data_IF_496942265298
#
_entry.id   IF_496942265298
#
_cell.length_a   1.000
_cell.length_b   1.000
_cell.length_c   1.000
_cell.angle_alpha   90.00
_cell.angle_beta   90.00
_cell.angle_gamma   90.00
#
_symmetry.space_group_name_H-M   'P 1'
#
loop_
_entity.id
_entity.type
_entity.pdbx_description
1 polymer ?
#
# COMPACT_ATOMS: atom_id res chain seq x y z
N UNK A 1 44.47 -61.59 45.74
CA UNK A 1 43.12 -61.46 46.68
C UNK A 1 41.99 -61.10 46.24
N UNK A 2 40.81 -61.57 45.98
CA UNK A 2 39.32 -61.26 45.94
C UNK A 2 39.14 -60.06 45.30
N UNK A 3 38.75 -60.35 43.59
CA UNK A 3 37.66 -59.99 43.37
C UNK A 3 36.32 -60.22 43.87
N UNK A 4 35.38 -59.23 44.43
CA UNK A 4 33.91 -58.81 44.41
C UNK A 4 33.91 -57.55 43.73
N UNK A 5 33.26 -57.15 42.57
CA UNK A 5 31.84 -57.53 42.44
C UNK A 5 31.34 -57.25 40.92
N UNK A 6 31.49 -58.55 40.54
CA UNK A 6 30.08 -58.84 39.62
C UNK A 6 29.30 -59.39 39.70
N UNK A 7 28.16 -58.62 40.04
CA UNK A 7 26.88 -59.21 40.58
C UNK A 7 25.99 -57.78 40.76
N UNK A 8 25.46 -57.03 39.88
CA UNK A 8 24.17 -56.14 39.77
C UNK A 8 23.49 -55.91 38.71
N UNK A 9 23.17 -57.27 37.78
CA UNK A 9 22.71 -57.44 36.93
C UNK A 9 20.89 -56.87 37.18
N UNK A 10 20.53 -55.45 36.40
CA UNK A 10 19.41 -55.69 35.50
C UNK A 10 18.56 -55.75 36.73
N UNK A 11 17.78 -54.54 37.20
CA UNK A 11 16.24 -53.89 37.28
C UNK A 11 16.62 -52.68 37.63
N UNK A 12 16.93 -51.34 36.68
CA UNK A 12 17.05 -49.67 36.16
C UNK A 12 17.05 -49.55 34.79
N UNK A 13 16.81 -50.40 34.22
CA UNK A 13 15.93 -50.07 33.25
C UNK A 13 14.67 -49.77 33.64
N UNK A 14 14.02 -48.42 33.07
CA UNK A 14 12.41 -47.92 33.20
C UNK A 14 12.08 -46.54 33.58
N UNK A 15 12.76 -45.93 33.76
CA UNK A 15 12.43 -44.30 33.75
C UNK A 15 13.26 -43.98 33.16
N UNK A 16 13.63 -43.52 32.13
CA UNK A 16 13.83 -42.47 31.22
C UNK A 16 13.34 -41.93 30.22
N UNK A 17 12.09 -41.73 30.88
CA UNK A 17 10.97 -41.18 29.77
C UNK A 17 11.88 -39.63 29.99
N UNK A 18 12.61 -39.27 29.11
CA UNK A 18 12.26 -38.33 27.74
C UNK A 18 11.24 -37.52 27.89
N UNK A 19 11.83 -36.43 29.16
CA UNK A 19 11.32 -35.15 28.88
C UNK A 19 12.43 -34.17 27.54
N UNK A 20 11.66 -35.23 26.33
CA UNK A 20 11.63 -34.22 25.13
C UNK A 20 10.59 -33.62 25.70
N UNK A 21 10.47 -32.04 25.58
CA UNK A 21 9.79 -31.16 25.55
C UNK A 21 9.59 -31.20 24.39
N UNK A 22 8.79 -31.87 23.76
CA UNK A 22 8.09 -31.37 22.33
C UNK A 22 7.50 -29.77 22.67
N UNK A 23 8.48 -29.27 22.60
CA UNK A 23 8.24 -27.59 22.13
C UNK A 23 7.14 -27.79 20.96
N UNK A 24 6.08 -28.51 20.94
CA UNK A 24 4.85 -27.97 19.91
C UNK A 24 4.79 -26.73 20.00
N UNK A 25 5.71 -26.43 19.02
CA UNK A 25 6.20 -25.13 18.03
C UNK A 25 4.52 -25.12 17.01
N UNK A 26 3.32 -24.97 17.72
CA UNK A 26 2.06 -25.05 16.99
C UNK A 26 1.71 -23.58 17.05
N UNK A 27 2.60 -22.76 17.48
CA UNK A 27 2.48 -21.14 17.43
C UNK A 27 2.97 -20.50 16.71
N UNK A 28 3.97 -20.74 15.93
CA UNK A 28 4.85 -19.68 14.95
C UNK A 28 2.89 -18.53 14.27
N UNK A 29 2.81 -18.24 15.35
CA UNK A 29 1.75 -16.74 14.84
C UNK A 29 2.62 -16.46 13.73
N UNK A 30 2.16 -16.52 12.67
CA UNK A 30 3.51 -15.76 11.36
C UNK A 30 2.80 -14.42 11.72
N UNK A 31 4.11 -13.60 12.56
CA UNK A 31 4.31 -12.35 13.61
C UNK A 31 3.65 -11.12 11.45
N UNK A 32 2.40 -11.04 11.94
CA UNK A 32 2.00 -10.07 11.04
C UNK A 32 3.02 -8.89 10.99
N UNK A 33 3.62 -9.01 9.26
CA UNK A 33 4.09 -8.42 8.74
C UNK A 33 3.92 -6.90 9.01
N UNK A 34 4.22 -6.00 9.81
CA UNK A 34 4.23 -4.18 9.94
C UNK A 34 4.55 -3.84 8.38
N UNK A 35 3.99 -3.10 7.68
CA UNK A 35 4.32 -2.60 6.10
C UNK A 35 4.30 -1.05 6.71
N UNK A 36 4.61 -0.33 7.99
CA UNK A 36 4.96 1.42 8.37
C UNK A 36 6.32 1.30 7.93
N UNK A 37 7.39 0.39 8.35
CA UNK A 37 8.69 0.79 7.90
C UNK A 37 8.84 0.41 6.58
N UNK A 38 7.76 -0.10 6.08
CA UNK A 38 8.08 -0.36 4.43
C UNK A 38 8.10 0.63 3.73
N UNK A 39 6.80 1.59 3.89
CA UNK A 39 6.78 2.84 3.20
C UNK A 39 7.31 3.69 2.98
N UNK A 40 8.08 4.22 4.64
CA UNK A 40 9.16 4.83 4.65
C UNK A 40 10.54 4.83 4.09
N UNK A 41 10.83 3.38 3.70
CA UNK A 41 11.79 3.23 3.13
C UNK A 41 11.28 2.99 1.44
N UNK A 42 10.65 3.21 1.12
CA UNK A 42 9.60 3.30 -0.04
C UNK A 42 10.38 4.91 -0.41
N UNK A 43 9.75 5.62 0.32
CA UNK A 43 10.30 7.22 -0.30
C UNK A 43 11.76 7.66 0.24
N UNK A 44 12.39 6.84 1.03
CA UNK A 44 13.79 7.20 0.69
C UNK A 44 14.16 6.68 -0.22
N UNK A 45 13.87 5.70 -0.73
CA UNK A 45 14.17 5.13 -2.13
C UNK A 45 14.04 6.05 -3.29
N UNK A 46 12.56 6.67 -3.48
CA UNK A 46 12.01 7.46 -4.17
C UNK A 46 12.77 8.22 -4.16
N UNK A 47 13.36 9.16 -2.99
CA UNK A 47 13.92 10.37 -3.30
C UNK A 47 14.93 9.99 -3.76
N UNK A 48 15.96 9.28 -3.44
CA UNK A 48 17.25 8.98 -4.25
C UNK A 48 17.24 8.31 -5.97
N UNK A 49 16.12 7.76 -6.29
CA UNK A 49 15.68 7.53 -7.40
C UNK A 49 15.53 8.79 -8.41
N UNK A 50 14.96 9.68 -8.08
CA UNK A 50 14.60 11.51 -8.44
C UNK A 50 15.36 11.87 -8.73
N UNK A 51 16.68 11.99 -7.57
CA UNK A 51 17.88 12.57 -8.03
C UNK A 51 18.97 11.74 -8.48
N UNK A 52 19.20 10.74 -9.11
CA UNK A 52 19.90 9.85 -10.20
C UNK A 52 20.68 9.22 -9.18
N UNK A 53 20.58 8.94 -7.81
CA UNK A 53 20.73 7.90 -7.06
C UNK A 53 20.63 6.88 -7.08
N UNK A 54 20.90 6.35 -8.53
CA UNK A 54 20.14 4.66 -8.65
C UNK A 54 20.67 3.52 -8.12
N UNK A 55 22.27 3.60 -7.91
CA UNK A 55 22.87 2.62 -7.11
C UNK A 55 21.76 2.50 -5.62
N UNK A 56 22.25 4.05 -5.05
CA UNK A 56 21.64 3.68 -3.80
C UNK A 56 20.04 3.41 -3.38
N UNK A 57 18.93 3.90 -4.33
CA UNK A 57 17.50 3.10 -4.47
C UNK A 57 17.61 1.79 -4.77
N UNK A 58 18.51 0.94 -5.67
CA UNK A 58 18.35 -0.29 -5.63
C UNK A 58 18.73 -0.45 -4.55
N UNK A 59 19.53 -0.61 -3.92
CA UNK A 59 20.01 -1.27 -2.65
C UNK A 59 18.98 -1.17 -1.67
N UNK A 60 18.60 0.03 -0.99
CA UNK A 60 17.24 -0.29 -0.41
C UNK A 60 16.19 -0.81 -0.74
N UNK A 61 15.73 -0.91 -2.14
CA UNK A 61 14.43 -1.19 -2.92
C UNK A 61 14.90 -3.02 -2.89
N UNK A 62 16.10 -3.25 -3.16
CA UNK A 62 16.25 -4.89 -2.97
C UNK A 62 16.34 -5.68 -1.47
N UNK A 63 16.56 -4.43 -0.91
CA UNK A 63 17.44 -5.23 0.72
C UNK A 63 15.29 -5.06 1.02
N UNK A 64 14.81 -3.88 0.50
CA UNK A 64 13.46 -3.97 1.52
C UNK A 64 12.71 -5.60 0.64
N UNK A 65 12.67 -5.58 -0.91
CA UNK A 65 11.83 -6.64 -0.99
C UNK A 65 11.88 -8.24 -0.96
N UNK A 66 13.36 -8.27 -0.39
CA UNK A 66 13.86 -9.52 0.53
C UNK A 66 13.30 -9.60 1.88
N UNK A 67 12.58 -8.86 2.01
CA UNK A 67 11.73 -8.76 3.62
C UNK A 67 10.11 -8.63 3.41
N UNK A 68 9.68 -8.02 2.30
CA UNK A 68 8.51 -7.69 2.32
C UNK A 68 7.94 -7.85 0.53
N UNK A 69 6.68 -8.25 0.49
CA UNK A 69 6.56 -8.45 -0.88
C UNK A 69 5.85 -6.95 -1.54
N UNK A 70 6.46 -6.49 -2.76
CA UNK A 70 6.54 -5.16 -3.00
C UNK A 70 4.57 -4.88 -3.21
N UNK A 71 4.79 -3.55 -3.21
CA UNK A 71 3.21 -3.26 -3.24
C UNK A 71 2.84 -2.53 -4.22
N UNK A 72 4.12 -2.03 -5.07
CA UNK A 72 3.94 -0.79 -5.90
C UNK A 72 2.47 0.40 -5.63
N UNK A 73 3.45 1.18 -4.70
CA UNK A 73 2.08 2.35 -4.13
C UNK A 73 2.09 2.85 -5.22
N UNK A 74 0.79 3.63 -5.43
CA UNK A 74 0.33 4.81 -6.63
C UNK A 74 0.99 5.96 -6.13
N UNK A 75 1.22 6.14 -7.54
CA UNK A 75 2.29 7.49 -8.06
C UNK A 75 3.53 7.72 -7.30
N UNK A 76 3.98 6.30 -6.77
CA UNK A 76 5.91 6.48 -6.70
C UNK A 76 6.27 5.22 -7.05
N UNK A 77 5.38 4.08 -7.25
CA UNK A 77 6.23 2.69 -8.38
C UNK A 77 7.41 2.16 -7.83
N UNK A 78 7.65 1.99 -6.70
CA UNK A 78 8.44 1.55 -6.07
C UNK A 78 8.93 0.36 -6.69
N UNK A 79 8.42 -1.31 -6.84
CA UNK A 79 8.89 -2.07 -8.11
C UNK A 79 8.88 -1.38 -9.58
N UNK A 80 8.57 -0.78 -9.89
CA UNK A 80 8.77 -0.23 -11.03
C UNK A 80 10.07 0.58 -10.64
N UNK A 81 10.33 1.43 -10.19
CA UNK A 81 11.66 2.18 -9.65
C UNK A 81 12.99 1.31 -9.43
N UNK A 82 12.72 0.54 -9.02
CA UNK A 82 13.91 -0.68 -8.56
C UNK A 82 13.92 -1.30 -9.61
N UNK A 83 13.13 -1.72 -10.86
CA UNK A 83 13.40 -2.43 -12.00
C UNK A 83 14.66 -1.29 -12.92
N UNK A 84 14.25 -0.32 -12.93
CA UNK A 84 14.89 0.97 -13.26
C UNK A 84 16.02 1.37 -12.54
N UNK A 85 15.79 1.39 -11.00
CA UNK A 85 17.23 1.69 -11.11
C UNK A 85 18.30 0.76 -10.63
N UNK A 86 17.61 -0.87 -10.79
CA UNK A 86 18.89 -1.88 -11.12
C UNK A 86 19.02 -1.54 -12.55
N UNK A 87 18.35 -1.16 -13.72
CA UNK A 87 19.32 -1.24 -14.71
C UNK A 87 20.42 0.05 -15.08
N UNK A 88 19.54 1.36 -14.47
CA UNK A 88 20.35 2.09 -14.49
C UNK A 88 21.75 2.17 -13.10
N UNK A 89 21.92 0.99 -12.90
CA UNK A 89 22.91 0.58 -11.62
C UNK A 89 23.84 -0.19 -12.65
N UNK A 90 23.45 -0.85 -12.98
CA UNK A 90 24.09 -2.22 -14.20
C UNK A 90 23.61 -3.22 -13.43
N UNK A 91 22.50 -3.57 -12.44
CA UNK A 91 22.03 -4.61 -11.75
C UNK A 91 20.81 -5.72 -12.28
N UNK A 92 21.46 -5.86 -13.45
CA UNK A 92 20.97 -6.39 -14.57
C UNK A 92 20.29 -7.87 -14.25
N UNK A 93 20.88 -8.45 -13.39
CA UNK A 93 20.63 -10.08 -13.25
C UNK A 93 19.48 -10.63 -13.28
N UNK A 94 18.38 -11.39 -14.15
CA UNK A 94 17.55 -11.84 -14.13
C UNK A 94 16.12 -10.24 -14.02
N UNK A 95 16.83 -9.39 -14.77
CA UNK A 95 15.75 -8.35 -14.68
C UNK A 95 14.10 -8.50 -15.76
N UNK A 96 14.30 -9.59 -17.16
CA UNK A 96 13.20 -10.21 -16.98
C UNK A 96 11.86 -10.78 -16.29
N UNK A 97 12.86 -11.41 -15.01
CA UNK A 97 11.87 -11.99 -14.71
C UNK A 97 11.41 -10.94 -13.24
N UNK A 98 12.10 -10.11 -13.27
CA UNK A 98 11.54 -8.40 -12.76
C UNK A 98 10.50 -8.12 -13.22
N UNK A 99 10.35 -7.85 -14.78
CA UNK A 99 9.61 -7.36 -15.54
C UNK A 99 8.54 -8.04 -15.67
N UNK A 100 8.53 -9.31 -15.64
CA UNK A 100 7.10 -10.39 -15.75
C UNK A 100 6.82 -10.04 -14.78
N UNK A 101 7.52 -10.19 -13.44
CA UNK A 101 6.21 -9.65 -11.81
C UNK A 101 6.12 -8.29 -11.83
N UNK A 102 6.82 -7.14 -12.33
CA UNK A 102 5.97 -5.99 -12.48
C UNK A 102 4.44 -6.23 -13.23
N UNK A 103 4.64 -6.66 -14.75
CA UNK A 103 3.49 -6.49 -15.57
C UNK A 103 2.66 -8.31 -14.71
N UNK A 104 2.69 -8.63 -14.17
CA UNK A 104 1.89 -9.90 -13.68
C UNK A 104 0.91 -9.54 -12.12
N UNK A 105 2.03 -8.87 -11.38
CA UNK A 105 1.35 -8.22 -9.97
C UNK A 105 0.78 -6.89 -9.84
N UNK A 106 1.28 -6.17 -11.20
CA UNK A 106 0.98 -4.61 -11.13
C UNK A 106 0.27 -4.09 -12.20
N UNK A 107 0.68 -5.02 -13.26
CA UNK A 107 -0.67 -4.46 -14.79
C UNK A 107 0.61 -3.90 -15.43
N UNK A 108 1.29 -3.03 -15.36
CA UNK A 108 2.79 -2.24 -15.76
C UNK A 108 4.05 -2.40 -15.14
N UNK A 109 5.27 -1.73 -16.06
CA UNK A 109 6.74 -1.06 -15.53
C UNK A 109 6.27 0.06 -16.00
N UNK A 110 5.56 0.88 -14.91
CA UNK A 110 6.43 2.41 -15.02
C UNK A 110 6.96 3.41 -14.23
N UNK A 111 7.45 4.34 -14.20
CA UNK A 111 8.07 5.58 -13.49
C UNK A 111 8.20 6.39 -13.58
N UNK A 112 7.65 7.42 -12.79
CA UNK A 112 7.91 9.18 -12.98
C UNK A 112 9.57 9.26 -12.67
N UNK A 113 10.09 9.87 -13.65
CA UNK A 113 11.00 10.75 -13.34
C UNK A 113 11.59 11.43 -14.87
N UNK A 114 12.37 12.43 -14.68
CA UNK A 114 13.17 13.53 -15.64
C UNK A 114 13.88 12.57 -16.68
N UNK A 115 14.37 11.49 -16.39
CA UNK A 115 15.25 10.63 -17.36
C UNK A 115 14.20 9.63 -17.92
N UNK A 116 13.19 9.69 -17.66
CA UNK A 116 12.29 8.42 -18.13
C UNK A 116 12.36 7.74 -19.48
N UNK A 117 12.99 8.47 -20.51
CA UNK A 117 12.97 8.30 -21.78
C UNK A 117 14.24 7.04 -22.10
N UNK A 118 15.31 8.18 -21.49
CA UNK A 118 16.52 7.27 -21.36
C UNK A 118 16.50 6.05 -20.30
N UNK A 119 15.60 5.95 -19.44
CA UNK A 119 15.53 4.60 -18.04
C UNK A 119 15.10 3.62 -19.18
N UNK A 120 14.10 3.70 -19.94
CA UNK A 120 13.15 3.35 -21.49
C UNK A 120 13.97 2.35 -22.25
N UNK A 121 14.65 3.66 -22.57
CA UNK A 121 15.50 3.09 -24.01
C UNK A 121 16.61 1.60 -23.34
N UNK A 122 16.92 1.61 -22.38
CA UNK A 122 18.31 1.03 -21.39
C UNK A 122 17.34 -0.30 -21.44
N UNK A 123 15.63 -0.28 -20.57
CA UNK A 123 15.28 -1.38 -19.95
C UNK A 123 15.07 -2.18 -21.46
N UNK A 124 14.81 -1.54 -22.78
CA UNK A 124 13.88 -2.06 -24.05
C UNK A 124 15.26 -2.57 -24.54
N UNK A 125 16.66 -2.05 -24.30
CA UNK A 125 17.78 -2.68 -25.27
C UNK A 125 18.24 -3.99 -24.73
N UNK A 126 18.13 -4.01 -23.04
CA UNK A 126 18.91 -5.47 -22.14
C UNK A 126 17.37 -6.27 -22.07
N UNK A 127 16.20 -5.73 -22.13
CA UNK A 127 15.02 -6.81 -21.93
C UNK A 127 15.16 -7.82 -23.18
N UNK A 128 15.13 -8.88 -22.76
CA UNK A 128 14.42 -9.59 -23.97
C UNK A 128 12.90 -10.45 -24.51
N UNK A 129 12.10 -9.92 -23.63
CA UNK A 129 10.94 -9.93 -23.53
C UNK A 129 10.19 -8.57 -24.50
N UNK A 130 9.37 -9.91 -25.55
CA UNK A 130 8.97 -8.98 -26.70
C UNK A 130 7.56 -8.62 -26.27
N UNK A 131 6.71 -7.78 -27.10
CA UNK A 131 5.77 -6.96 -26.89
C UNK A 131 4.69 -7.93 -26.32
N UNK A 132 4.54 -8.75 -27.39
CA UNK A 132 3.27 -10.11 -27.41
C UNK A 132 3.49 -10.79 -25.91
N UNK A 133 4.76 -11.18 -25.57
CA UNK A 133 4.78 -11.96 -23.66
C UNK A 133 4.46 -11.06 -22.75
N UNK A 134 4.99 -9.14 -23.00
CA UNK A 134 4.33 -8.68 -22.33
C UNK A 134 3.00 -8.43 -21.88
N UNK A 135 2.08 -8.18 -22.88
CA UNK A 135 0.73 -8.08 -23.41
C UNK A 135 -0.29 -9.34 -23.02
N UNK A 136 0.23 -10.11 -22.85
CA UNK A 136 -0.01 -11.62 -22.71
C UNK A 136 -0.16 -11.48 -20.63
N UNK A 137 0.96 -11.39 -20.39
CA UNK A 137 1.30 -10.80 -18.69
C UNK A 137 0.25 -9.81 -18.46
N UNK A 138 -0.01 -8.27 -19.26
CA UNK A 138 -1.17 -7.47 -18.78
C UNK A 138 -2.56 -8.30 -18.54
N UNK A 139 -2.78 -9.67 -19.70
CA UNK A 139 -3.59 -10.28 -19.78
C UNK A 139 -4.17 -10.70 -18.69
N UNK A 140 -3.22 -11.58 -17.99
CA UNK A 140 -3.17 -12.58 -16.98
C UNK A 140 -3.17 -11.79 -15.52
N UNK A 141 -2.39 -10.63 -15.72
CA UNK A 141 -2.94 -9.49 -13.95
C UNK A 141 -4.31 -9.47 -14.44
N UNK A 142 -5.04 -8.89 -15.45
CA UNK A 142 -6.48 -8.34 -15.62
C UNK A 142 -7.21 -9.28 -15.21
N UNK A 143 -7.13 -11.07 -14.85
CA UNK A 143 -7.95 -12.25 -14.82
C UNK A 143 -7.64 -12.11 -13.04
N UNK A 144 -6.55 -11.47 -12.59
CA UNK A 144 -6.45 -11.03 -10.99
C UNK A 144 -7.43 -10.20 -9.92
N UNK A 145 -7.66 -8.97 -10.97
CA UNK A 145 -8.62 -8.09 -10.44
C UNK A 145 -9.83 -8.14 -10.45
N UNK A 146 -10.57 -7.86 -9.26
CA UNK A 146 -12.36 -7.60 -9.66
C UNK A 146 -12.82 -6.86 -9.75
N UNK A 147 -12.94 -6.67 -11.47
CA UNK A 147 -13.45 -5.84 -12.07
C UNK A 147 -14.83 -5.15 -12.11
N UNK A 148 -15.70 -6.25 -11.47
CA UNK A 148 -16.86 -6.03 -11.04
C UNK A 148 -17.11 -4.86 -9.64
N UNK A 149 -16.56 -4.98 -8.52
CA UNK A 149 -15.94 -4.39 -7.42
C UNK A 149 -15.43 -3.12 -7.99
N UNK A 150 -14.27 -2.90 -8.69
CA UNK A 150 -13.91 -1.95 -9.28
C UNK A 150 -15.11 -1.10 -10.15
N UNK A 151 -15.38 -1.28 -10.79
CA UNK A 151 -17.22 -0.67 -11.24
C UNK A 151 -18.39 -0.33 -10.58
N UNK A 152 -18.71 -1.08 -9.31
CA UNK A 152 -19.29 -1.28 -7.83
C UNK A 152 -18.87 0.54 -7.73
N UNK A 153 -17.73 0.58 -7.52
CA UNK A 153 -16.38 2.02 -6.76
C UNK A 153 -16.43 2.85 -7.40
N UNK A 154 -16.49 2.95 -8.59
CA UNK A 154 -16.88 3.82 -9.80
C UNK A 154 -18.48 4.72 -9.60
N UNK A 155 -18.93 3.74 -10.26
CA UNK A 155 -20.60 4.22 -9.74
C UNK A 155 -21.05 5.16 -8.32
N UNK A 156 -19.76 4.48 -7.05
CA UNK A 156 -20.44 4.70 -5.97
C UNK A 156 -19.79 6.61 -6.20
N UNK A 157 -18.71 6.67 -6.99
CA UNK A 157 -17.95 7.54 -6.97
C UNK A 157 -18.71 8.99 -7.65
N UNK A 158 -19.38 8.28 -8.37
CA UNK A 158 -20.18 9.10 -9.86
C UNK A 158 -21.12 9.77 -9.26
N UNK A 159 -21.69 8.81 -8.42
CA UNK A 159 -23.11 9.32 -7.55
C UNK A 159 -22.65 10.22 -6.52
N UNK A 160 -21.71 9.92 -5.54
CA UNK A 160 -21.22 10.70 -4.74
C UNK A 160 -20.98 12.24 -5.70
N UNK A 161 -20.16 12.19 -6.36
CA UNK A 161 -19.66 13.20 -7.46
C UNK A 161 -20.70 14.48 -7.92
N UNK A 162 -21.92 13.47 -8.36
CA UNK A 162 -22.89 14.23 -9.28
C UNK A 162 -23.68 15.21 -8.32
N UNK A 163 -23.80 14.50 -6.80
CA UNK A 163 -24.62 15.82 -5.58
C UNK A 163 -23.65 17.22 -5.31
N UNK A 164 -22.13 17.02 -5.71
CA UNK A 164 -21.63 17.69 -5.03
C UNK A 164 -20.96 18.86 -6.35
N UNK A 165 -20.43 18.41 -7.22
CA UNK A 165 -19.81 19.19 -8.08
C UNK A 165 -20.51 20.20 -9.23
N UNK A 166 -21.75 19.64 -9.52
CA UNK A 166 -22.98 20.08 -10.51
C UNK A 166 -24.12 20.57 -10.21
N UNK A 167 -24.19 20.05 -8.88
CA UNK A 167 -25.48 20.87 -7.82
C UNK A 167 -25.33 20.53 -6.70
N UNK A 168 -24.69 21.56 -6.41
CA UNK A 168 -24.78 21.36 -4.99
C UNK A 168 -26.19 21.13 -3.82
N UNK A 169 -26.29 19.66 -3.16
CA UNK A 169 -27.37 19.40 -2.97
C UNK A 169 -27.19 18.67 -1.70
N UNK A 170 -27.10 19.28 -0.22
CA UNK A 170 -27.09 18.58 0.88
C UNK A 170 -28.14 17.42 0.99
N UNK A 171 -29.47 17.30 0.38
CA UNK A 171 -30.13 16.48 0.66
C UNK A 171 -30.02 15.20 -0.09
N UNK A 172 -29.15 15.14 -1.41
CA UNK A 172 -28.52 14.01 -2.14
C UNK A 172 -27.34 13.73 -1.37
N UNK A 173 -26.75 14.49 -1.16
CA UNK A 173 -25.42 14.42 -0.39
C UNK A 173 -25.72 13.13 1.02
N UNK A 174 -26.99 13.31 2.04
CA UNK A 174 -27.02 13.10 2.72
C UNK A 174 -27.47 11.32 2.20
N UNK A 175 -28.35 11.25 1.25
CA UNK A 175 -29.11 10.13 0.49
C UNK A 175 -28.08 9.62 0.09
N UNK A 176 -27.04 9.50 -0.68
CA UNK A 176 -25.84 8.76 -1.16
C UNK A 176 -24.62 8.32 0.25
N UNK A 177 -24.37 9.32 1.04
CA UNK A 177 -23.85 8.94 2.37
C UNK A 177 -24.55 7.80 3.40
N UNK A 178 -25.77 7.86 3.40
CA UNK A 178 -26.29 6.48 3.90
C UNK A 178 -26.35 5.36 3.11
N UNK A 179 -26.52 5.42 2.04
CA UNK A 179 -26.45 4.48 0.89
C UNK A 179 -25.09 3.84 0.50
N UNK A 180 -23.96 4.75 0.64
CA UNK A 180 -22.50 4.26 0.49
C UNK A 180 -22.04 3.74 1.91
N UNK A 181 -22.60 4.28 2.72
CA UNK A 181 -22.58 3.66 3.96
C UNK A 181 -22.40 2.13 4.02
N UNK A 182 -24.12 1.81 3.63
CA UNK A 182 -23.93 0.20 3.64
C UNK A 182 -23.26 -0.67 2.69
N UNK A 183 -23.12 -0.09 1.18
CA UNK A 183 -22.15 -0.39 0.47
C UNK A 183 -21.12 -0.98 0.68
N UNK A 184 -19.91 0.63 1.65
CA UNK A 184 -18.88 0.02 1.98
C UNK A 184 -19.07 -0.94 3.38
N UNK A 185 -19.89 -1.30 4.18
CA UNK A 185 -20.09 -2.24 5.07
C UNK A 185 -19.99 -3.42 4.59
N UNK A 186 -21.00 -3.77 3.28
CA UNK A 186 -21.15 -5.35 2.74
C UNK A 186 -19.35 -5.03 1.93
N UNK A 187 -18.86 -4.35 1.43
CA UNK A 187 -17.51 -4.32 0.33
C UNK A 187 -16.33 -4.84 1.57
N UNK A 188 -16.64 -4.49 3.07
CA UNK A 188 -15.61 -4.43 3.65
C UNK A 188 -15.73 -6.08 4.22
N UNK A 189 -16.92 -6.62 4.32
CA UNK A 189 -17.32 -7.94 5.24
C UNK A 189 -16.99 -8.68 3.87
N UNK A 190 -16.94 -8.18 2.69
CA UNK A 190 -16.97 -9.57 1.44
C UNK A 190 -15.37 -10.03 1.09
N UNK A 191 -14.69 -8.56 1.35
CA UNK A 191 -13.44 -8.19 -0.08
C UNK A 191 -12.54 -7.49 0.98
N UNK A 192 -12.48 -7.19 2.63
CA UNK A 192 -12.05 -6.17 3.20
C UNK A 192 -11.46 -5.03 2.39
N UNK A 193 -10.46 -4.74 2.88
CA UNK A 193 -10.22 -2.79 2.21
C UNK A 193 -10.07 -3.11 0.70
N UNK A 194 -10.87 -2.37 -0.29
CA UNK A 194 -10.77 -2.56 -1.42
C UNK A 194 -9.30 -1.76 -2.06
N UNK A 195 -8.28 -2.04 -2.16
CA UNK A 195 -7.26 -1.82 -2.41
C UNK A 195 -6.87 -1.72 -4.21
N UNK A 196 -6.24 -1.59 -4.62
CA UNK A 196 -5.65 -1.51 -6.02
C UNK A 196 -4.64 -3.04 -6.42
N UNK A 197 -4.66 -3.72 -5.43
CA UNK A 197 -4.19 -5.13 -5.83
C UNK A 197 -5.43 -5.93 -6.11
N UNK A 198 -6.47 -5.45 -5.18
CA UNK A 198 -7.87 -6.10 -5.20
C UNK A 198 -8.68 -5.62 -6.25
N UNK A 199 -8.42 -4.35 -6.78
CA UNK A 199 -9.01 -3.86 -7.81
C UNK A 199 -8.70 -2.96 -9.06
N UNK A 200 -7.35 -3.30 -8.96
CA UNK A 200 -6.45 -3.35 -10.05
C UNK A 200 -5.70 -1.48 -9.53
N UNK A 201 -4.76 -1.24 -10.55
CA UNK A 201 -3.94 -0.06 -10.22
C UNK A 201 -5.32 1.32 -10.91
N UNK A 202 -4.98 2.59 -10.33
CA UNK A 202 -5.68 3.71 -10.72
C UNK A 202 -5.55 3.81 -11.88
N UNK A 203 -3.91 3.47 -12.71
CA UNK A 203 -3.98 3.59 -14.17
C UNK A 203 -4.26 2.41 -15.05
N UNK A 204 -4.93 1.20 -14.19
CA UNK A 204 -5.24 0.38 -14.71
C UNK A 204 -6.37 0.53 -16.35
N UNK A 205 -5.70 0.73 -17.33
CA UNK A 205 -7.01 0.63 -18.69
C UNK A 205 -8.23 -0.82 -18.92
N UNK A 206 -9.00 -0.52 -18.62
CA UNK A 206 -9.86 -1.75 -18.40
C UNK A 206 -10.43 -1.20 -20.05
N UNK A 207 -10.41 -2.41 -21.06
CA UNK A 207 -10.75 -2.41 -22.47
C UNK A 207 -12.03 -2.18 -23.31
N UNK A 208 -12.85 -2.31 -21.78
CA UNK A 208 -14.30 -1.87 -21.62
C UNK A 208 -14.49 -0.44 -22.02
N UNK A 209 -14.11 0.20 -20.89
CA UNK A 209 -13.80 1.78 -20.88
C UNK A 209 -13.45 2.56 -21.77
N UNK A 210 -14.34 3.34 -22.32
CA UNK A 210 -13.88 4.26 -23.25
C UNK A 210 -12.93 5.38 -23.10
N UNK A 211 -12.59 5.39 -21.77
CA UNK A 211 -11.75 6.45 -21.06
C UNK A 211 -10.65 5.68 -19.36
N UNK A 212 -9.93 5.62 -19.59
CA UNK A 212 -9.35 5.09 -18.45
C UNK A 212 -9.68 5.81 -17.14
N UNK A 213 -10.14 5.93 -16.01
CA UNK A 213 -10.58 6.21 -15.19
C UNK A 213 -9.76 5.91 -13.51
N UNK A 214 -8.69 6.80 -12.58
CA UNK A 214 -8.38 6.59 -11.82
C UNK A 214 -9.77 6.43 -10.35
N UNK A 215 -9.52 5.23 -10.00
CA UNK A 215 -10.52 4.30 -8.91
C UNK A 215 -9.66 4.22 -7.86
N UNK A 216 -10.77 5.15 -6.80
CA UNK A 216 -9.75 4.74 -5.58
C UNK A 216 -11.23 5.37 -4.58
N UNK A 217 -11.12 4.18 -3.03
CA UNK A 217 -11.81 4.13 -2.55
C UNK A 217 -12.08 5.28 -0.94
N UNK A 218 -10.73 5.24 -0.93
CA UNK A 218 -10.33 6.53 0.12
C UNK A 218 -11.41 7.78 0.40
N UNK A 219 -11.78 8.36 -0.83
CA UNK A 219 -12.77 9.28 -1.35
C UNK A 219 -14.40 9.19 -0.49
N UNK A 220 -14.75 7.65 -0.83
CA UNK A 220 -16.10 7.19 0.00
C UNK A 220 -15.91 7.22 1.43
N UNK A 221 -14.52 7.05 2.05
CA UNK A 221 -14.74 6.99 3.69
C UNK A 221 -14.67 7.82 3.75
N UNK A 222 -13.46 9.20 3.06
CA UNK A 222 -13.78 10.63 3.56
C UNK A 222 -14.98 11.34 3.92
N UNK A 223 -15.73 10.99 3.34
CA UNK A 223 -17.17 11.56 2.36
C UNK A 223 -18.00 11.12 3.87
N UNK A 224 -18.05 10.04 4.65
CA UNK A 224 -18.64 9.53 5.88
C UNK A 224 -19.16 10.43 6.61
N UNK A 225 -19.97 9.80 7.74
CA UNK A 225 -19.99 10.75 8.65
C UNK A 225 -18.89 10.25 10.11
N UNK A 226 -18.83 11.27 11.00
CA UNK A 226 -18.65 10.57 12.24
C UNK A 226 -18.08 8.81 12.94
N UNK A 227 -19.49 8.76 12.83
CA UNK A 227 -20.02 7.72 13.48
C UNK A 227 -19.50 6.42 12.94
N UNK A 228 -19.38 6.26 11.25
CA UNK A 228 -18.96 5.43 10.10
C UNK A 228 -17.89 5.45 10.76
N UNK A 229 -16.59 7.04 10.47
CA UNK A 229 -15.57 6.60 10.73
C UNK A 229 -15.10 6.51 11.78
N UNK A 230 -15.22 6.47 12.67
CA UNK A 230 -15.10 6.18 14.83
C UNK A 230 -15.55 4.44 14.87
N UNK A 231 -15.71 4.09 13.79
CA UNK A 231 -16.40 2.46 13.37
C UNK A 231 -15.20 2.11 12.84
N UNK A 232 -14.54 2.60 11.45
CA UNK A 232 -13.92 1.78 10.57
C UNK A 232 -12.23 2.40 10.79
N UNK A 233 -12.52 3.43 11.50
CA UNK A 233 -10.49 4.10 11.79
C UNK A 233 -9.56 2.87 12.69
N UNK A 234 -10.13 2.07 13.17
CA UNK A 234 -9.04 1.12 13.94
C UNK A 234 -8.81 -0.04 12.78
N UNK A 235 -10.16 -0.22 12.13
CA UNK A 235 -10.06 -1.07 10.91
C UNK A 235 -8.97 -1.00 10.05
N UNK A 236 -8.81 0.09 9.37
CA UNK A 236 -8.39 1.08 8.22
C UNK A 236 -6.50 1.03 8.83
N UNK A 237 -6.62 1.34 10.39
CA UNK A 237 -4.98 1.40 10.58
C UNK A 237 -5.04 -0.40 10.60
N UNK A 238 -5.24 -1.14 10.72
CA UNK A 238 -4.82 -2.39 10.63
C UNK A 238 -5.04 -2.38 9.17
N UNK A 239 -5.60 -2.41 8.41
CA UNK A 239 -5.28 -2.88 6.54
C UNK A 239 -4.18 -1.94 6.34
N UNK A 240 -3.75 -0.84 7.30
CA UNK A 240 -2.76 0.07 6.81
C UNK A 240 -1.53 -0.27 7.36
N UNK A 241 -0.88 -1.26 8.71
CA UNK A 241 -0.16 -2.15 8.80
C UNK A 241 0.01 -2.87 8.17
N UNK A 242 -1.03 -4.02 7.24
CA UNK A 242 -0.68 -5.21 6.70
C UNK A 242 -0.70 -4.81 5.10
N UNK A 243 -0.04 -3.60 4.92
CA UNK A 243 -0.07 -2.83 3.77
C UNK A 243 -1.50 -2.92 2.66
N UNK A 244 -2.81 -3.36 2.96
CA UNK A 244 -3.55 -2.83 2.51
C UNK A 244 -3.77 -1.54 1.92
N UNK A 245 -3.99 -0.90 3.13
CA UNK A 245 -4.62 0.77 3.09
C UNK A 245 -3.19 1.62 3.24
N UNK A 246 -3.41 2.54 2.26
CA UNK A 246 -2.00 3.52 2.03
C UNK A 246 -2.10 4.87 3.01
N UNK A 247 -0.87 4.94 3.65
CA UNK A 247 -0.71 6.05 4.94
C UNK A 247 -1.42 6.94 4.12
N UNK A 248 -1.26 7.46 2.89
CA UNK A 248 -2.45 8.75 2.71
C UNK A 248 -3.58 8.50 2.62
N UNK A 249 -4.32 7.77 2.40
CA UNK A 249 -5.71 7.21 2.58
C UNK A 249 -6.21 6.96 3.74
N UNK A 250 -5.27 6.20 4.82
CA UNK A 250 -5.55 6.31 6.05
C UNK A 250 -5.61 8.27 6.50
N UNK A 251 -4.71 8.99 6.56
CA UNK A 251 -4.63 10.09 7.40
C UNK A 251 -5.44 10.79 6.52
N UNK A 252 -5.96 10.86 5.30
CA UNK A 252 -6.67 11.89 4.37
C UNK A 252 -8.38 11.52 5.39
N UNK A 253 -8.37 10.49 5.51
CA UNK A 253 -9.70 9.79 5.99
C UNK A 253 -9.46 9.97 7.62
N UNK A 254 -8.67 10.28 8.36
CA UNK A 254 -8.86 10.75 9.69
C UNK A 254 -8.85 11.94 9.81
N UNK A 255 -7.77 12.82 9.51
CA UNK A 255 -7.62 14.66 8.94
C UNK A 255 -9.45 15.03 8.52
N UNK A 256 -10.15 14.01 7.81
CA UNK A 256 -11.14 14.28 7.64
C UNK A 256 -12.43 13.83 8.82
N UNK A 257 -12.25 13.14 9.06
CA UNK A 257 -12.57 12.75 10.60
C UNK A 257 -12.98 14.07 11.99
N UNK A 258 -11.50 14.43 12.20
CA UNK A 258 -10.64 15.49 13.14
C UNK A 258 -11.53 16.80 12.17
N UNK A 259 -11.90 16.88 11.18
CA UNK A 259 -12.17 18.20 10.30
C UNK A 259 -13.74 17.94 10.64
N UNK A 260 -14.44 17.17 10.82
CA UNK A 260 -16.10 16.58 10.91
C UNK A 260 -16.63 17.16 12.42
N UNK A 261 -15.34 16.55 13.59
CA UNK A 261 -15.54 16.58 14.54
C UNK A 261 -15.50 18.01 15.06
N UNK A 262 -14.55 18.88 14.64
CA UNK A 262 -14.19 20.30 15.46
C UNK A 262 -15.24 21.35 14.71
N UNK A 263 -15.86 20.94 13.59
CA UNK A 263 -17.15 21.04 12.82
C UNK A 263 -18.70 21.60 13.72
N UNK A 264 -18.86 19.98 14.35
CA UNK A 264 -19.87 19.76 15.49
C UNK A 264 -19.63 20.78 16.80
N UNK A 265 -18.50 20.39 17.40
CA UNK A 265 -17.95 21.33 18.24
C UNK A 265 -17.98 22.50 18.35
N UNK A 266 -17.75 23.04 16.46
CA UNK A 266 -17.80 24.87 16.61
C UNK A 266 -16.47 25.11 17.26
N UNK A 267 -15.51 24.32 16.75
CA UNK A 267 -13.89 24.79 16.58
C UNK A 267 -13.09 24.99 15.99
N UNK A 268 -11.89 25.63 16.27
CA UNK A 268 -11.00 25.90 15.02
C UNK A 268 -10.53 24.44 14.53
N UNK A 269 -11.03 23.72 13.15
CA UNK A 269 -10.57 22.27 12.32
C UNK A 269 -9.04 22.15 12.74
N UNK A 270 -8.69 21.05 13.21
CA UNK A 270 -7.01 20.78 13.27
C UNK A 270 -6.42 19.26 12.46
N UNK A 271 -5.53 19.35 11.93
CA UNK A 271 -5.41 18.64 10.90
C UNK A 271 -3.74 17.53 12.21
N UNK A 272 -3.85 16.01 12.19
CA UNK A 272 -3.46 15.86 12.78
C UNK A 272 -2.15 15.73 12.01
N UNK A 273 -2.11 14.72 10.48
CA UNK A 273 -1.44 14.16 9.74
C UNK A 273 -1.14 15.21 8.39
N UNK A 274 -1.82 16.30 8.42
CA UNK A 274 -1.78 17.66 7.59
C UNK A 274 -1.79 16.60 6.05
N UNK A 275 -3.21 15.84 5.91
CA UNK A 275 -3.04 15.21 4.66
C UNK A 275 -4.14 16.08 3.67
N UNK A 276 -5.29 16.67 4.34
CA UNK A 276 -6.34 17.77 3.77
C UNK A 276 -5.68 18.89 3.26
N UNK A 277 -5.67 19.84 2.12
CA UNK A 277 -5.46 21.05 1.65
C UNK A 277 -4.70 21.48 2.72
N UNK A 278 -3.58 22.51 2.42
CA UNK A 278 -2.98 23.12 3.40
C UNK A 278 -3.62 25.09 3.60
N UNK A 279 -4.21 25.35 2.46
CA UNK A 279 -4.79 26.68 2.65
C UNK A 279 -5.80 26.50 3.58
N UNK A 280 -4.96 27.53 4.88
CA UNK A 280 -5.87 28.05 5.81
C UNK A 280 -6.15 27.04 6.96
N UNK A 281 -5.66 25.70 7.14
CA UNK A 281 -5.84 24.85 7.72
C UNK A 281 -4.47 24.40 9.14
N UNK A 282 -4.62 24.77 10.58
CA UNK A 282 -3.99 24.39 11.29
C UNK A 282 -3.34 22.59 11.99
N UNK A 283 -2.41 22.53 11.98
CA UNK A 283 -2.15 21.34 12.29
C UNK A 283 -2.30 21.21 14.10
N UNK A 284 -2.55 19.69 14.53
CA UNK A 284 -2.56 19.69 16.04
C UNK A 284 -1.15 20.40 16.56
N UNK A 285 -0.03 19.60 16.17
CA UNK A 285 1.49 20.11 16.45
C UNK A 285 2.44 19.74 15.21
N UNK A 286 2.28 21.53 15.23
CA UNK A 286 3.23 21.53 13.53
C UNK A 286 5.11 21.39 14.23
N UNK A 287 5.47 21.46 15.53
CA UNK A 287 6.50 20.92 15.69
C UNK A 287 7.05 19.71 16.24
N UNK A 288 6.22 18.81 15.66
CA UNK A 288 6.44 17.21 15.77
C UNK A 288 5.32 16.46 14.61
N UNK A 289 5.50 17.35 13.34
CA UNK A 289 4.58 16.94 12.42
C UNK A 289 5.03 15.97 11.67
N UNK A 290 6.62 16.08 11.61
CA UNK A 290 7.58 14.45 10.96
C UNK A 290 6.97 13.21 11.17
N UNK A 291 7.45 13.75 13.23
CA UNK A 291 7.27 12.25 13.99
C UNK A 291 5.73 11.98 13.88
N UNK A 292 5.45 12.48 13.77
CA UNK A 292 3.42 11.98 13.62
C UNK A 292 3.51 11.55 12.55
N UNK A 293 3.46 12.06 10.83
CA UNK A 293 3.26 11.32 10.14
C UNK A 293 4.42 10.40 9.74
N UNK A 294 5.35 10.42 10.38
CA UNK A 294 6.43 8.97 10.69
C UNK A 294 5.54 7.24 11.19
N UNK A 295 4.80 8.18 11.95
CA UNK A 295 4.40 6.84 12.50
C UNK A 295 2.82 6.02 12.20
N UNK A 296 2.47 6.56 11.11
CA UNK A 296 1.62 6.10 9.80
C UNK A 296 2.18 5.36 8.98
N UNK A 297 4.00 6.02 8.70
CA UNK A 297 4.58 5.86 7.30
C UNK A 297 4.54 6.48 6.44
N UNK A 298 3.70 7.88 6.52
CA UNK A 298 3.71 8.88 5.63
C UNK A 298 5.39 9.45 5.78
N UNK A 299 5.79 10.08 4.20
CA UNK A 299 6.92 10.69 4.54
C UNK A 299 6.63 12.26 5.34
N UNK A 300 7.82 12.88 5.34
CA UNK A 300 7.96 14.44 5.49
C UNK A 300 6.65 15.24 4.92
N UNK A 301 6.35 16.07 5.67
CA UNK A 301 5.39 17.01 5.55
C UNK A 301 5.90 18.13 4.06
N UNK A 302 5.03 18.55 2.73
CA UNK A 302 5.84 18.77 1.52
C UNK A 302 6.35 17.42 0.65
N UNK A 303 6.73 16.71 1.56
CA UNK A 303 7.84 15.98 0.48
C UNK A 303 6.79 15.95 -1.34
N UNK A 304 5.18 15.37 -1.47
CA UNK A 304 4.84 15.61 -2.81
C UNK A 304 5.20 16.66 -3.89
N UNK A 305 4.92 17.98 -2.78
CA UNK A 305 5.50 18.92 -3.38
C UNK A 305 6.94 19.51 -3.75
N UNK A 306 8.07 18.66 -3.10
CA UNK A 306 9.14 18.40 -3.53
C UNK A 306 9.28 18.01 -4.84
N UNK A 307 8.39 16.50 -4.52
CA UNK A 307 8.55 15.39 -5.40
C UNK A 307 7.76 15.30 -6.80
N UNK A 308 6.78 16.63 -6.66
CA UNK A 308 6.43 16.99 -8.28
C UNK A 308 7.58 18.24 -8.95
N UNK A 309 7.95 19.24 -8.14
CA UNK A 309 9.02 19.80 -8.65
C UNK A 309 10.02 19.63 -9.26
N UNK A 310 10.17 18.18 -8.71
CA UNK A 310 11.68 17.19 -9.34
C UNK A 310 11.50 16.69 -10.28
N UNK A 311 10.13 15.89 -10.44
CA UNK A 311 9.49 15.00 -11.98
C UNK A 311 9.59 16.54 -12.95
N UNK A 312 8.82 17.36 -12.76
CA UNK A 312 8.52 18.43 -13.86
C UNK A 312 9.91 18.37 -14.72
#
# INVERSE_FOLDING_TARGET
MKFKHFLLIVFLTCVSLSCRTTVVDNNSLKKEINYIPYYLKAYEADSLFITNNFQKSYQILDSLFQKYEPLEMENYYEYSNYIASSVMSGHIDGLDGKIKKGYLNFGDVGFLHPQSYEIRQKIAKISKLSKDEKELYKKEYSKRINLSLRKRIDIMFDEDQSVRRKNWNEEGMKFFENKHAKELEEIIANYGYPNYQLIGSMNYEDENWSTPKPISCDIMFIHQGIAFKEKYLPFLLNELKRGKCSPRDYSAIYDSYLFKKSAELNIIPKQLYGSIGIENRALVNPKKIDSIRKSIGLPKLGYEMWRAKKIE
#
